data_IF_436583917159
#
_entry.id   IF_436583917159
#
_cell.length_a   1.000
_cell.length_b   1.000
_cell.length_c   1.000
_cell.angle_alpha   90.00
_cell.angle_beta   90.00
_cell.angle_gamma   90.00
#
_symmetry.space_group_name_H-M   'P 1'
#
loop_
_entity.id
_entity.type
_entity.pdbx_description
1 polymer ?
#
# COMPACT_ATOMS: atom_id res chain seq x y z
N UNK A 1 0.39 19.68 11.38
CA UNK A 1 1.44 19.82 10.16
C UNK A 1 1.37 17.95 10.28
N UNK A 2 1.47 17.34 8.88
CA UNK A 2 1.87 16.14 9.39
C UNK A 2 3.52 15.66 9.22
N UNK A 3 3.76 14.56 9.12
CA UNK A 3 5.24 13.92 9.17
C UNK A 3 5.90 14.68 8.29
N UNK A 4 5.78 14.24 7.15
CA UNK A 4 6.38 14.89 6.17
C UNK A 4 6.32 16.10 5.27
N UNK A 5 5.42 17.00 6.03
CA UNK A 5 4.97 17.88 5.30
C UNK A 5 4.71 18.07 3.87
N UNK A 6 4.40 16.83 3.29
CA UNK A 6 3.66 17.00 1.78
C UNK A 6 2.30 16.74 1.83
N UNK A 7 1.89 17.10 1.19
CA UNK A 7 0.27 17.42 0.66
C UNK A 7 -0.18 16.13 -0.33
N UNK A 8 -0.73 15.25 -0.09
CA UNK A 8 -1.07 13.54 -0.30
C UNK A 8 -2.01 14.06 -1.59
N UNK A 9 -1.61 13.74 -2.93
CA UNK A 9 -2.23 13.81 -3.80
C UNK A 9 -2.48 12.43 -4.60
N UNK A 10 -3.67 12.35 -5.32
CA UNK A 10 -3.86 11.14 -6.15
C UNK A 10 -4.13 11.43 -7.80
N UNK A 11 -3.88 10.50 -8.58
CA UNK A 11 -4.66 10.28 -10.08
C UNK A 11 -5.59 9.09 -9.68
N UNK A 12 -6.45 9.19 -10.77
CA UNK A 12 -7.10 8.03 -11.68
C UNK A 12 -5.65 6.84 -11.83
N UNK A 13 -6.42 5.88 -11.29
CA UNK A 13 -5.46 4.40 -11.94
C UNK A 13 -5.19 4.27 -13.53
N UNK A 14 -6.53 4.81 -14.00
CA UNK A 14 -6.37 5.01 -15.41
C UNK A 14 -5.20 5.66 -16.15
N UNK A 15 -4.60 7.04 -15.25
CA UNK A 15 -3.77 7.95 -15.66
C UNK A 15 -1.58 7.88 -14.75
N UNK A 16 -2.44 6.60 -14.57
CA UNK A 16 -0.85 6.15 -13.34
C UNK A 16 -0.31 5.12 -13.94
N UNK A 17 -0.62 3.72 -14.97
CA UNK A 17 -0.19 2.83 -15.25
C UNK A 17 0.96 2.20 -14.61
N UNK A 18 2.18 3.30 -14.40
CA UNK A 18 3.52 2.62 -14.49
C UNK A 18 3.67 2.48 -13.00
N UNK A 19 2.73 3.40 -11.88
CA UNK A 19 2.64 3.16 -10.57
C UNK A 19 2.19 1.74 -10.41
N UNK A 20 0.86 1.54 -10.99
CA UNK A 20 0.33 -0.01 -10.80
C UNK A 20 1.30 -1.14 -11.62
N UNK A 21 1.95 -0.81 -12.61
CA UNK A 21 3.00 -1.90 -12.63
C UNK A 21 3.94 -2.07 -11.97
N UNK A 22 4.24 -0.66 -11.11
CA UNK A 22 5.76 -0.94 -10.41
C UNK A 22 5.05 -1.51 -9.09
N UNK A 23 3.95 -1.24 -8.49
CA UNK A 23 2.99 -1.67 -7.47
C UNK A 23 3.05 -3.51 -7.61
N UNK A 24 2.37 -3.72 -8.95
CA UNK A 24 1.99 -5.14 -9.36
C UNK A 24 3.43 -5.81 -9.22
N UNK A 25 4.62 -5.70 -9.73
CA UNK A 25 5.47 -5.99 -9.94
C UNK A 25 6.52 -6.21 -8.12
N UNK A 26 6.35 -5.89 -7.17
CA UNK A 26 6.71 -5.55 -5.87
C UNK A 26 5.67 -6.65 -5.22
N UNK A 27 4.09 -6.71 -5.22
CA UNK A 27 3.77 -8.16 -5.32
C UNK A 27 3.87 -8.87 -5.38
N UNK A 28 4.23 -9.18 -6.45
CA UNK A 28 4.47 -10.45 -6.93
C UNK A 28 5.70 -11.03 -6.60
N UNK A 29 6.61 -10.33 -5.59
CA UNK A 29 7.59 -11.49 -4.67
C UNK A 29 6.62 -11.99 -3.61
N UNK A 30 4.94 -11.82 -3.51
CA UNK A 30 4.23 -12.74 -2.65
C UNK A 30 3.71 -13.72 -3.01
N UNK A 31 3.73 -13.61 -4.78
CA UNK A 31 2.65 -14.04 -5.26
C UNK A 31 0.91 -14.07 -5.44
N UNK A 32 1.32 -12.25 -4.96
CA UNK A 32 -0.31 -11.55 -5.30
C UNK A 32 -0.85 -10.82 -6.31
N UNK A 33 -1.83 -11.02 -6.49
CA UNK A 33 -2.77 -10.46 -7.97
C UNK A 33 -4.06 -10.24 -7.19
N UNK A 34 -4.08 -8.86 -6.86
CA UNK A 34 -5.50 -8.50 -6.58
C UNK A 34 -6.78 -8.23 -7.85
N UNK A 35 -8.09 -8.96 -7.50
CA UNK A 35 -8.88 -8.99 -8.59
C UNK A 35 -9.31 -8.00 -8.51
N UNK A 36 -9.80 -7.26 -7.20
CA UNK A 36 -10.57 -6.08 -7.27
C UNK A 36 -10.15 -5.13 -8.12
N UNK A 37 -10.83 -3.58 -8.66
CA UNK A 37 -10.11 -2.66 -9.72
C UNK A 37 -9.60 -1.57 -8.62
N UNK A 38 -8.30 -1.14 -9.18
CA UNK A 38 -7.75 -0.14 -8.69
C UNK A 38 -8.31 1.31 -8.82
N UNK A 39 -8.65 2.08 -8.15
CA UNK A 39 -9.20 3.48 -8.05
C UNK A 39 -8.49 4.80 -8.58
N UNK A 40 -7.52 4.89 -7.81
CA UNK A 40 -6.20 5.80 -7.55
C UNK A 40 -5.14 5.30 -7.03
N UNK A 41 -4.09 6.19 -7.50
CA UNK A 41 -2.74 6.09 -6.97
C UNK A 41 -2.15 7.08 -6.74
N UNK A 42 -0.70 6.92 -5.87
CA UNK A 42 -0.19 8.24 -5.49
C UNK A 42 1.49 7.85 -5.91
N UNK A 43 2.55 8.60 -6.33
CA UNK A 43 3.42 8.05 -6.25
C UNK A 43 4.66 9.44 -5.91
N UNK A 44 5.55 9.17 -5.34
CA UNK A 44 6.66 10.39 -4.85
C UNK A 44 7.11 9.86 -3.83
N UNK A 45 8.23 10.99 -3.56
CA UNK A 45 9.42 10.99 -2.97
C UNK A 45 9.55 11.64 -2.16
N UNK A 46 9.38 11.64 -0.18
CA UNK A 46 9.86 12.09 0.59
C UNK A 46 11.09 11.90 1.29
N UNK A 47 12.40 12.73 1.21
CA UNK A 47 13.49 12.78 1.86
C UNK A 47 14.00 11.14 1.46
N UNK A 48 14.46 9.83 1.46
CA UNK A 48 15.03 9.15 1.23
C UNK A 48 14.53 8.04 1.05
N UNK A 49 12.97 8.22 1.22
CA UNK A 49 12.10 7.19 1.12
C UNK A 49 10.44 7.42 -0.29
N UNK A 50 11.05 7.00 -1.32
CA UNK A 50 10.24 6.37 -2.33
C UNK A 50 8.87 5.73 -1.54
N UNK A 51 7.69 6.58 -2.41
CA UNK A 51 6.43 5.87 -1.63
C UNK A 51 5.56 5.56 -2.99
N UNK A 52 4.91 4.40 -2.85
CA UNK A 52 4.03 4.32 -4.12
C UNK A 52 2.39 3.80 -3.27
N UNK A 53 0.70 4.53 -4.17
CA UNK A 53 0.01 4.16 -3.26
C UNK A 53 -1.06 3.81 -4.33
N UNK A 54 -1.50 2.40 -3.80
CA UNK A 54 -2.92 2.27 -4.39
C UNK A 54 -4.09 1.53 -3.80
N UNK A 55 -5.35 2.52 -4.50
CA UNK A 55 -6.70 2.34 -3.56
C UNK A 55 -7.51 1.53 -4.71
N UNK A 56 -8.02 0.34 -3.75
CA UNK A 56 -9.01 -0.42 -4.49
C UNK A 56 -10.57 -0.36 -4.31
N UNK A 57 -11.26 -0.82 -5.17
CA UNK A 57 -13.07 -0.52 -4.88
C UNK A 57 -12.91 -1.13 -3.40
N UNK A 58 -12.83 -2.28 -3.42
CA UNK A 58 -13.09 -2.61 -2.08
C UNK A 58 -12.25 -2.17 -0.31
N UNK A 59 -11.99 -1.07 -0.72
CA UNK A 59 -11.54 -0.68 0.48
C UNK A 59 -10.19 -0.72 1.49
N UNK A 60 -9.60 -1.71 0.17
CA UNK A 60 -7.95 -1.66 0.27
C UNK A 60 -7.05 -0.91 -0.06
N UNK A 61 -6.10 -0.68 0.78
CA UNK A 61 -5.26 0.18 0.23
C UNK A 61 -3.71 -0.57 0.52
N UNK A 62 -2.86 -0.85 -0.82
CA UNK A 62 -1.54 -1.09 -0.84
C UNK A 62 -0.55 0.31 -1.06
N UNK A 63 0.42 -0.01 -0.05
CA UNK A 63 1.31 1.23 -0.10
C UNK A 63 2.78 -0.02 0.01
N UNK A 64 3.97 0.67 -1.01
CA UNK A 64 4.95 0.83 -0.91
C UNK A 64 5.42 1.37 -0.49
N UNK A 65 5.99 1.53 0.80
CA UNK A 65 7.79 2.06 1.17
C UNK A 65 9.05 1.51 0.81
N UNK A 66 9.52 2.22 -0.16
CA UNK A 66 10.78 2.15 -0.60
C UNK A 66 12.57 3.07 -0.18
N UNK A 67 12.59 2.51 1.03
CA UNK A 67 13.93 3.18 1.36
C UNK A 67 15.09 3.32 0.44
N UNK A 68 16.04 4.13 0.15
CA UNK A 68 16.52 4.27 -0.93
C UNK A 68 17.79 3.46 -0.48
N UNK A 69 18.44 4.00 0.45
CA UNK A 69 19.96 3.36 1.30
C UNK A 69 19.37 2.64 2.58
N UNK A 70 18.43 2.23 2.61
CA UNK A 70 18.49 1.15 3.52
C UNK A 70 17.08 -0.43 3.22
N UNK A 71 18.40 -1.30 2.90
CA UNK A 71 16.84 -2.62 2.21
C UNK A 71 16.02 -2.99 3.17
N UNK A 72 16.38 -2.76 4.37
CA UNK A 72 15.96 -3.28 5.58
C UNK A 72 14.51 -2.66 5.64
N UNK A 73 14.57 -1.35 5.41
CA UNK A 73 13.66 -0.05 5.84
C UNK A 73 12.84 -0.40 4.43
N UNK A 74 12.60 -1.45 3.58
CA UNK A 74 11.89 -1.48 2.47
C UNK A 74 10.43 -2.60 2.76
N UNK A 75 9.14 -2.22 3.08
CA UNK A 75 7.96 -3.00 3.08
C UNK A 75 6.98 -2.49 1.75
N UNK A 76 5.60 -3.47 2.13
CA UNK A 76 4.15 -3.49 1.30
C UNK A 76 3.53 -3.19 2.75
N UNK A 77 2.76 -2.18 2.60
CA UNK A 77 1.70 -2.20 3.56
C UNK A 77 0.11 -2.28 3.47
N UNK A 78 -0.31 -2.70 4.21
CA UNK A 78 -2.12 -3.38 3.70
C UNK A 78 -2.66 -2.72 4.71
N UNK A 79 -3.75 -1.87 4.27
CA UNK A 79 -4.83 -1.06 5.17
C UNK A 79 -6.12 -1.55 4.56
N UNK A 80 -6.79 -1.55 5.69
CA UNK A 80 -8.51 -1.63 5.20
C UNK A 80 -9.40 -1.19 5.66
N UNK A 81 -10.71 -0.69 5.22
CA UNK A 81 -10.87 -0.04 5.33
C UNK A 81 -12.11 0.07 6.65
N UNK A 82 -12.71 0.32 7.25
CA UNK A 82 -13.62 0.14 8.64
C UNK A 82 -15.21 -1.23 7.75
N UNK A 83 -15.37 -2.09 8.27
CA UNK A 83 -16.63 -2.81 7.80
C UNK A 83 -16.30 -3.54 6.65
N UNK A 84 -15.02 -3.43 5.91
CA UNK A 84 -14.36 -4.25 4.26
C UNK A 84 -13.56 -5.79 4.88
N UNK A 85 -14.27 -6.59 4.27
CA UNK A 85 -13.44 -8.41 4.18
C UNK A 85 -12.05 -7.75 3.99
N UNK A 86 -11.26 -8.84 4.33
CA UNK A 86 -10.14 -9.48 4.21
C UNK A 86 -9.91 -9.64 2.88
N UNK A 87 -9.31 -9.25 1.25
CA UNK A 87 -9.09 -9.77 0.07
C UNK A 87 -8.94 -11.28 0.73
N UNK A 88 -8.91 -12.32 -0.24
CA UNK A 88 -9.10 -13.52 -0.43
C UNK A 88 -7.59 -14.08 -0.94
N UNK A 89 -6.57 -13.18 -1.74
CA UNK A 89 -5.56 -12.91 -1.75
C UNK A 89 -4.57 -12.99 -0.62
N UNK A 90 -4.75 -12.68 0.08
CA UNK A 90 -4.33 -11.93 1.79
C UNK A 90 -4.80 -12.62 2.82
N UNK A 91 -6.37 -13.39 2.80
CA UNK A 91 -6.96 -14.44 3.53
C UNK A 91 -6.19 -15.35 4.16
N UNK A 92 -5.39 -15.86 5.08
CA UNK A 92 -4.87 -16.83 5.60
C UNK A 92 -3.27 -16.83 5.37
N UNK A 93 -3.24 -15.76 4.66
CA UNK A 93 -1.60 -15.41 4.44
C UNK A 93 -0.93 -14.33 5.22
N UNK A 94 -1.80 -13.43 6.00
CA UNK A 94 -1.56 -12.18 6.28
C UNK A 94 -2.36 -12.01 7.76
N UNK A 95 -1.44 -12.21 8.73
CA UNK A 95 -2.67 -11.52 9.92
C UNK A 95 -2.92 -10.37 9.59
N UNK A 96 -3.96 -9.77 9.72
CA UNK A 96 -4.33 -8.63 10.06
C UNK A 96 -4.36 -8.06 11.51
N UNK A 97 -3.85 -6.82 12.10
CA UNK A 97 -3.90 -6.23 13.13
C UNK A 97 -5.18 -5.26 13.32
N UNK A 98 -5.86 -5.24 14.33
CA UNK A 98 -7.01 -4.02 14.56
C UNK A 98 -6.48 -3.06 15.03
N UNK A 99 -6.34 -1.60 14.78
CA UNK A 99 -5.69 -0.86 15.96
C UNK A 99 -6.84 0.56 16.13
N UNK A 100 -7.45 1.01 17.32
CA UNK A 100 -8.63 2.06 17.07
C UNK A 100 -7.70 3.23 17.08
N UNK A 101 -7.86 3.86 15.81
CA UNK A 101 -7.57 5.28 15.98
C UNK A 101 -8.85 6.06 16.68
N UNK A 102 -7.88 7.58 16.96
CA UNK A 102 -8.70 8.71 17.31
C UNK A 102 -9.62 9.15 15.95
N UNK A 103 -8.77 9.51 15.20
CA UNK A 103 -9.70 9.84 13.81
C UNK A 103 -10.31 9.03 12.94
N UNK A 104 -9.91 8.05 12.53
CA UNK A 104 -10.55 7.24 11.81
C UNK A 104 -11.39 5.89 12.18
N UNK A 105 -11.81 6.10 13.32
CA UNK A 105 -12.20 4.35 13.74
C UNK A 105 -11.66 3.23 14.07
N UNK A 106 -11.54 1.99 13.48
CA UNK A 106 -11.02 0.98 13.30
C UNK A 106 -10.34 0.57 12.17
N UNK A 107 -9.02 0.76 11.97
CA UNK A 107 -7.90 0.49 11.14
C UNK A 107 -7.61 -0.77 11.19
N UNK A 108 -7.67 -1.86 10.16
CA UNK A 108 -7.23 -2.88 10.06
C UNK A 108 -5.74 -2.90 8.97
N UNK A 109 -4.68 -3.57 9.43
CA UNK A 109 -3.20 -3.54 8.32
C UNK A 109 -2.80 -4.88 8.65
N UNK A 110 -2.17 -5.23 7.90
CA UNK A 110 -0.85 -5.89 7.80
C UNK A 110 0.25 -5.33 6.44
N UNK A 111 1.27 -6.38 6.92
CA UNK A 111 2.62 -6.11 5.95
C UNK A 111 3.48 -6.97 5.63
N UNK A 112 4.30 -7.04 4.62
CA UNK A 112 5.45 -7.64 4.72
C UNK A 112 7.08 -6.52 3.87
N UNK A 113 7.79 -7.24 4.54
CA UNK A 113 9.14 -6.65 4.11
C UNK A 113 9.65 -6.90 2.96
N UNK A 114 9.95 -6.23 1.86
CA UNK A 114 10.63 -6.15 0.43
C UNK A 114 12.01 -6.43 0.64
N UNK A 115 11.94 -8.01 0.16
CA UNK A 115 13.36 -8.49 -0.30
C UNK A 115 14.51 -8.34 -1.46
N UNK A 116 13.62 -8.15 -2.34
CA UNK A 116 14.42 -7.84 -3.25
C UNK A 116 14.25 -6.46 -4.08
N UNK A 117 15.09 -5.78 -4.94
CA UNK A 117 15.06 -5.06 -5.67
C UNK A 117 14.46 -4.75 -6.65
N UNK A 118 13.47 -3.13 -6.89
CA UNK A 118 12.55 -2.58 -7.71
C UNK A 118 12.93 -1.74 -8.22
#
# INVERSE_FOLDING_TARGET
>A
MNKYKHEFTVVSASESQETLDYVNRVLKERDIEFAAKPLETSRFQVENIKFAYVFYEDGLEVNVMYTVDDPKKRAVGFKLSEGMEVPKELEGKFKFARQKSKLAGTIRGSFFVIKREY
#
